data_IF_633479827439
#
_entry.id   IF_633479827439
#
_cell.length_a   1.000
_cell.length_b   1.000
_cell.length_c   1.000
_cell.angle_alpha   90.00
_cell.angle_beta   90.00
_cell.angle_gamma   90.00
#
_symmetry.space_group_name_H-M   'P 1'
#
loop_
_entity.id
_entity.type
_entity.pdbx_description
1 polymer ?
#
# COMPACT_ATOMS: atom_id res chain seq x y z
N UNK A 1 19.87 -27.54 6.47
CA UNK A 1 18.84 -26.91 5.64
C UNK A 1 18.80 -25.58 5.50
N UNK A 2 19.05 -25.43 4.35
CA UNK A 2 19.86 -24.32 3.83
C UNK A 2 18.76 -22.99 3.94
N UNK A 3 19.27 -21.95 4.71
CA UNK A 3 18.62 -20.63 4.72
C UNK A 3 18.07 -19.66 3.47
N UNK A 4 16.74 -19.88 3.25
CA UNK A 4 16.57 -18.85 1.93
C UNK A 4 16.60 -18.03 2.06
N UNK A 5 17.73 -17.17 1.43
CA UNK A 5 17.92 -16.11 0.49
C UNK A 5 16.93 -15.39 0.13
N UNK A 6 16.10 -14.29 0.58
CA UNK A 6 15.17 -13.73 0.22
C UNK A 6 15.63 -12.80 -1.68
N UNK A 7 15.22 -12.93 -2.51
CA UNK A 7 15.74 -12.71 -3.49
C UNK A 7 15.26 -10.91 -3.29
N UNK A 8 16.32 -10.03 -3.84
CA UNK A 8 16.56 -8.76 -3.47
C UNK A 8 15.12 -7.90 -3.71
N UNK A 9 13.97 -8.80 -4.85
CA UNK A 9 12.89 -8.02 -5.13
C UNK A 9 11.80 -8.35 -3.87
N UNK A 10 12.10 -8.87 -2.94
CA UNK A 10 11.37 -9.42 -2.15
C UNK A 10 11.93 -8.25 -0.46
N UNK A 11 12.47 -7.42 -0.82
CA UNK A 11 12.81 -6.66 0.28
C UNK A 11 12.05 -5.33 0.41
N UNK A 12 11.56 -4.88 1.99
CA UNK A 12 10.84 -3.95 1.60
C UNK A 12 11.36 -2.89 1.60
N UNK A 13 11.50 -1.75 0.72
CA UNK A 13 12.13 -0.46 0.32
C UNK A 13 12.00 0.57 1.07
N UNK A 14 9.92 0.55 1.00
CA UNK A 14 9.42 1.82 1.94
C UNK A 14 8.18 1.10 2.74
N UNK A 15 8.32 1.29 4.16
CA UNK A 15 7.48 1.12 4.84
C UNK A 15 6.77 2.62 5.32
N UNK A 16 4.99 2.20 4.85
CA UNK A 16 4.36 3.13 5.53
C UNK A 16 3.40 2.87 6.93
N UNK A 17 3.10 4.11 7.67
CA UNK A 17 2.81 3.46 9.30
C UNK A 17 1.48 4.09 9.20
N UNK A 18 0.16 3.44 9.02
CA UNK A 18 -1.37 4.36 9.09
C UNK A 18 -1.69 3.90 10.84
N UNK A 19 -2.09 5.10 11.73
CA UNK A 19 -2.70 5.28 12.72
C UNK A 19 -3.53 5.21 12.43
N UNK A 20 -4.89 4.29 12.89
CA UNK A 20 -6.29 4.08 12.58
C UNK A 20 -6.95 3.80 13.95
N UNK A 21 -7.84 5.24 13.73
CA UNK A 21 -8.44 5.07 14.90
C UNK A 21 -9.68 5.04 15.14
N UNK A 22 -10.61 4.47 15.77
CA UNK A 22 -12.17 3.88 16.01
C UNK A 22 -12.90 5.35 16.45
N UNK A 23 -13.20 5.99 15.63
CA UNK A 23 -14.03 7.19 16.25
C UNK A 23 -15.40 6.98 16.65
N UNK A 24 -15.98 6.09 16.39
CA UNK A 24 -17.20 5.47 16.91
C UNK A 24 -17.98 4.95 17.90
N UNK A 25 -19.28 4.72 18.58
CA UNK A 25 -19.23 4.18 19.75
C UNK A 25 -19.05 2.68 20.28
N UNK A 26 -19.13 1.88 19.03
CA UNK A 26 -19.26 0.64 18.84
C UNK A 26 -17.47 0.43 18.59
N UNK A 27 -17.36 -1.51 18.87
CA UNK A 27 -15.76 -1.99 18.96
C UNK A 27 -16.30 -2.35 17.07
N UNK A 28 -15.13 -2.09 16.53
CA UNK A 28 -15.31 -2.75 15.20
C UNK A 28 -13.99 -3.10 14.34
N UNK A 29 -13.40 -3.48 13.11
CA UNK A 29 -12.56 -3.64 12.33
C UNK A 29 -12.76 -2.55 11.34
N UNK A 30 -11.77 -2.48 10.62
CA UNK A 30 -11.05 -1.33 9.74
C UNK A 30 -10.34 -2.42 8.29
N UNK A 31 -10.50 -1.69 7.05
CA UNK A 31 -9.88 -2.34 6.24
C UNK A 31 -8.91 -1.01 5.26
N UNK A 32 -7.90 -0.36 6.08
CA UNK A 32 -7.35 0.16 5.29
C UNK A 32 -6.34 -0.24 3.89
N UNK A 33 -6.74 0.59 2.95
CA UNK A 33 -6.04 0.63 1.29
C UNK A 33 -5.06 1.43 1.25
N UNK A 34 -3.95 0.94 1.11
CA UNK A 34 -2.82 1.72 -0.19
C UNK A 34 -3.12 1.75 -1.65
N UNK A 35 -2.94 2.85 -2.39
CA UNK A 35 -3.48 3.23 -3.60
C UNK A 35 -2.32 3.38 -3.90
N UNK A 36 -1.41 3.29 -5.12
CA UNK A 36 -0.65 4.43 -5.77
C UNK A 36 -0.71 4.56 -7.20
N UNK A 37 -0.38 5.98 -7.34
CA UNK A 37 -1.09 6.43 -8.76
C UNK A 37 0.45 6.76 -9.10
N UNK A 38 0.96 6.32 -10.09
CA UNK A 38 2.38 6.12 -10.37
C UNK A 38 2.44 7.01 -11.83
N UNK A 39 3.46 7.97 -12.21
CA UNK A 39 4.17 9.12 -13.25
C UNK A 39 3.19 8.37 -14.57
N UNK A 40 2.96 9.36 -15.46
CA UNK A 40 2.37 9.08 -16.75
C UNK A 40 3.02 7.60 -17.70
N UNK A 41 4.04 7.99 -17.18
CA UNK A 41 5.05 7.02 -18.27
C UNK A 41 4.54 5.56 -18.01
N UNK A 42 4.16 4.90 -16.84
CA UNK A 42 3.46 3.80 -16.14
C UNK A 42 2.32 3.67 -17.06
N UNK A 43 1.34 4.58 -17.73
CA UNK A 43 0.08 4.16 -18.36
C UNK A 43 -0.91 3.93 -17.56
N UNK A 44 -1.16 4.00 -16.68
CA UNK A 44 -2.13 3.47 -15.18
C UNK A 44 -3.37 4.56 -15.52
N UNK A 45 -4.71 4.42 -15.76
CA UNK A 45 -5.91 5.01 -15.85
C UNK A 45 -6.19 5.60 -14.60
N UNK A 46 -5.72 5.26 -13.32
CA UNK A 46 -6.15 5.03 -11.91
C UNK A 46 -5.16 4.52 -11.44
N UNK A 47 -5.36 5.23 -9.59
CA UNK A 47 -4.15 4.63 -8.70
C UNK A 47 -4.41 2.97 -8.93
N UNK A 48 -3.53 2.28 -8.88
CA UNK A 48 -3.13 0.64 -8.17
C UNK A 48 -3.72 0.49 -6.57
N UNK A 49 -4.24 -0.65 -6.14
CA UNK A 49 -4.28 -0.96 -5.11
C UNK A 49 -2.59 -1.75 -4.95
N UNK A 50 -1.79 -1.73 -3.19
CA UNK A 50 -0.76 -1.62 -3.88
C UNK A 50 -0.53 -2.53 -1.98
N UNK A 51 -1.61 -2.61 -1.10
CA UNK A 51 -2.11 -2.95 -0.31
C UNK A 51 -3.17 -2.74 0.23
N UNK A 52 -3.53 -3.81 1.27
CA UNK A 52 -4.65 -3.81 2.44
C UNK A 52 -4.40 -4.41 4.14
N UNK A 53 -5.15 -4.16 4.66
CA UNK A 53 -4.73 -4.50 6.04
C UNK A 53 -6.09 -4.82 6.63
N UNK A 54 -6.57 -6.12 7.11
CA UNK A 54 -8.23 -5.94 7.86
C UNK A 54 -7.27 -5.71 9.58
N UNK A 55 -7.55 -5.09 10.24
CA UNK A 55 -7.32 -4.54 11.84
C UNK A 55 -7.74 -5.60 12.58
N UNK A 56 -7.39 -5.95 13.76
CA UNK A 56 -7.86 -6.23 15.03
C UNK A 56 -8.98 -5.39 15.45
N UNK A 57 -9.92 -6.26 16.56
CA UNK A 57 -10.85 -5.48 16.65
C UNK A 57 -10.32 -4.12 17.51
N UNK A 58 -10.66 -2.63 17.09
CA UNK A 58 -10.49 -1.71 17.68
C UNK A 58 -11.68 -0.93 18.46
N UNK A 59 -11.40 -1.32 19.77
CA UNK A 59 -12.19 -0.63 20.90
C UNK A 59 -12.56 0.65 20.48
N UNK A 60 -13.74 1.59 20.91
CA UNK A 60 -14.21 2.77 20.75
C UNK A 60 -12.80 4.03 20.90
N UNK A 61 -12.05 4.58 20.32
CA UNK A 61 -11.62 5.97 21.05
C UNK A 61 -9.87 5.42 21.11
N UNK A 62 -9.63 4.14 20.76
CA UNK A 62 -8.79 3.51 20.56
C UNK A 62 -8.15 3.58 19.27
N UNK A 63 -6.56 3.48 19.17
CA UNK A 63 -5.96 3.44 17.68
C UNK A 63 -5.45 1.94 17.62
N UNK A 64 -5.57 1.63 16.41
CA UNK A 64 -4.50 0.30 15.65
C UNK A 64 -3.91 1.17 14.42
N UNK A 65 -2.01 0.57 14.90
CA UNK A 65 -1.59 0.67 13.75
C UNK A 65 -1.36 -0.55 12.77
N UNK A 66 -1.49 0.42 11.47
CA UNK A 66 -1.33 -0.32 10.03
C UNK A 66 -0.35 -0.26 9.39
N UNK A 67 0.70 -1.04 8.61
CA UNK A 67 1.70 -0.92 8.25
C UNK A 67 1.68 -1.44 6.89
N UNK A 68 2.22 -0.87 5.62
CA UNK A 68 2.15 -1.33 4.80
C UNK A 68 3.49 -1.48 4.10
N UNK A 69 4.29 -2.46 3.79
CA UNK A 69 5.31 -2.92 3.36
C UNK A 69 5.75 -2.96 1.72
N UNK A 70 6.02 -1.51 1.11
CA UNK A 70 6.31 -1.59 -0.04
C UNK A 70 7.37 -2.15 -0.91
N UNK A 71 7.60 -2.99 -1.79
CA UNK A 71 8.35 -3.23 -2.29
C UNK A 71 8.96 -2.55 -3.77
N UNK A 72 10.36 -2.83 -4.23
CA UNK A 72 10.71 -2.32 -5.53
C UNK A 72 9.76 -2.85 -6.83
N UNK A 73 9.36 -3.91 -6.46
CA UNK A 73 7.99 -4.50 -7.51
C UNK A 73 6.88 -3.14 -7.36
N UNK A 74 6.32 -2.70 -6.39
CA UNK A 74 5.08 -2.26 -5.84
C UNK A 74 5.20 -0.74 -6.34
N UNK A 75 6.28 -0.35 -6.69
CA UNK A 75 6.58 0.93 -7.34
C UNK A 75 6.84 0.78 -8.64
N UNK A 76 7.41 -0.31 -9.49
CA UNK A 76 7.51 -0.66 -11.15
C UNK A 76 6.15 -0.34 -11.39
N UNK A 77 6.32 -0.51 -12.31
CA UNK A 77 4.85 -0.92 -13.76
C UNK A 77 6.00 -1.78 -14.57
N UNK A 78 5.40 -2.63 -15.31
CA UNK A 78 5.97 -3.37 -16.97
C UNK A 78 5.77 -2.73 -18.14
N UNK A 79 7.43 -2.11 -18.48
CA UNK A 79 7.29 -1.87 -19.70
C UNK A 79 7.40 -2.98 -21.00
N UNK A 80 6.69 -2.78 -21.54
CA UNK A 80 6.55 -3.84 -23.10
C UNK A 80 7.87 -3.46 -24.08
N UNK A 81 8.28 -2.67 -24.21
CA UNK A 81 8.84 -2.31 -24.95
C UNK A 81 10.33 -2.74 -24.74
N UNK A 82 10.76 -2.63 -23.00
CA UNK A 82 11.89 -3.34 -22.60
C UNK A 82 11.94 -4.57 -22.38
N UNK A 83 10.29 -5.53 -22.17
CA UNK A 83 10.36 -6.69 -21.83
C UNK A 83 10.61 -6.94 -20.02
N UNK A 84 10.27 -5.64 -19.31
CA UNK A 84 10.72 -5.74 -18.11
C UNK A 84 10.30 -4.56 -17.21
N UNK A 85 10.34 -5.05 -15.89
CA UNK A 85 9.91 -4.14 -15.12
C UNK A 85 10.56 -2.66 -15.07
N UNK A 86 10.07 -1.60 -14.91
CA UNK A 86 10.70 -0.46 -15.04
C UNK A 86 10.24 0.57 -13.83
N UNK A 87 11.03 1.28 -13.03
CA UNK A 87 10.61 1.83 -12.14
C UNK A 87 9.53 3.38 -12.41
N UNK A 88 8.94 3.53 -11.59
CA UNK A 88 8.31 4.75 -12.14
C UNK A 88 8.92 6.20 -11.21
N UNK A 89 9.02 6.92 -12.28
CA UNK A 89 9.98 8.20 -11.77
C UNK A 89 9.32 8.90 -10.56
N UNK A 90 7.88 9.15 -10.09
CA UNK A 90 7.17 9.53 -9.22
C UNK A 90 5.96 8.13 -8.77
N UNK A 91 5.95 8.76 -7.52
CA UNK A 91 4.16 7.71 -7.09
C UNK A 91 4.31 8.83 -6.34
N UNK A 92 2.64 8.42 -6.15
CA UNK A 92 1.96 9.25 -4.96
C UNK A 92 1.03 7.91 -3.93
N UNK A 93 1.25 8.43 -3.09
CA UNK A 93 0.15 7.23 -2.07
C UNK A 93 -1.26 7.65 -1.43
N UNK A 94 -2.07 6.77 -2.22
CA UNK A 94 -3.20 7.39 -1.54
C UNK A 94 -3.88 6.22 -0.43
N UNK A 95 -3.86 6.73 0.85
CA UNK A 95 -4.81 5.97 1.78
C UNK A 95 -6.12 6.17 1.83
N UNK A 96 -7.15 4.94 2.34
CA UNK A 96 -8.51 5.01 2.32
C UNK A 96 -8.89 3.63 2.75
N UNK A 97 -10.22 3.81 3.06
CA UNK A 97 -11.45 2.56 3.00
C UNK A 97 -11.74 1.87 1.92
N UNK A 98 -11.45 2.71 0.68
CA UNK A 98 -11.90 2.07 -0.22
C UNK A 98 -11.33 3.13 -1.41
N UNK A 99 -11.48 2.64 -2.77
CA UNK A 99 -10.89 3.41 -3.87
C UNK A 99 -11.98 5.16 -3.57
N UNK A 100 -12.68 4.90 -3.44
CA UNK A 100 -13.76 6.07 -3.73
C UNK A 100 -13.99 6.93 -2.40
N UNK A 101 -12.94 6.51 -1.19
CA UNK A 101 -13.01 7.31 -0.37
C UNK A 101 -11.80 7.42 -0.04
N UNK A 102 -10.44 7.61 -0.19
CA UNK A 102 -9.20 8.40 -0.47
C UNK A 102 -9.50 9.39 1.22
N UNK A 103 -8.54 9.14 2.14
CA UNK A 103 -8.58 9.98 3.43
C UNK A 103 -7.15 10.89 3.49
N UNK A 104 -5.90 10.34 2.69
CA UNK A 104 -4.78 11.03 2.81
C UNK A 104 -3.97 10.67 1.47
N UNK A 105 -2.77 11.46 1.01
CA UNK A 105 -2.45 11.68 -0.20
C UNK A 105 -0.35 11.93 0.14
#
# INVERSE_FOLDING_TARGET
VAGQAKTAEEVAVLCLRVPVRNAGKRAGRAVPQLYMEMSAEAGHPAPLLKGFQKTGVIMPGSVAEVIFRLTGRDLSYYEPSAGDWARARTATVHVGESSADIRQV
#
